data_IF_139933275653
#
_entry.id   IF_139933275653
#
_cell.length_a   1.000
_cell.length_b   1.000
_cell.length_c   1.000
_cell.angle_alpha   90.00
_cell.angle_beta   90.00
_cell.angle_gamma   90.00
#
_symmetry.space_group_name_H-M   'P 1'
#
loop_
_entity.id
_entity.type
_entity.pdbx_description
1 polymer ?
#
# COMPACT_ATOMS: atom_id res chain seq x y z
N UNK A 1 -27.37 8.51 30.10
CA UNK A 1 -26.45 8.04 29.73
C UNK A 1 -26.34 6.62 30.41
N UNK A 2 -25.73 5.80 29.55
CA UNK A 2 -25.76 4.35 29.75
C UNK A 2 -24.05 4.59 30.51
N UNK A 3 -24.17 3.27 31.26
CA UNK A 3 -22.65 3.78 31.69
C UNK A 3 -21.57 3.31 30.71
N UNK A 4 -20.91 3.79 30.59
CA UNK A 4 -19.23 3.52 29.38
C UNK A 4 -19.11 2.31 30.12
N UNK A 5 -19.43 1.03 29.08
CA UNK A 5 -18.65 -0.31 29.74
C UNK A 5 -17.13 0.11 29.23
N UNK A 6 -16.49 -0.20 30.43
CA UNK A 6 -14.80 0.04 30.92
C UNK A 6 -14.35 -0.95 29.88
N UNK A 7 -14.55 -1.94 29.55
CA UNK A 7 -13.77 -2.48 28.26
C UNK A 7 -14.43 -2.27 26.71
N UNK A 8 -14.81 -1.04 26.58
CA UNK A 8 -14.89 -0.61 24.97
C UNK A 8 -13.83 0.38 24.54
N UNK A 9 -12.72 0.37 23.88
CA UNK A 9 -11.90 1.59 23.51
C UNK A 9 -12.67 2.51 21.94
N UNK A 10 -13.08 3.84 22.17
CA UNK A 10 -14.15 4.46 21.27
C UNK A 10 -13.01 4.70 20.24
N UNK A 11 -13.65 4.60 18.92
CA UNK A 11 -12.78 4.71 18.07
C UNK A 11 -12.05 5.76 17.11
N UNK A 12 -12.57 6.85 18.08
CA UNK A 12 -12.66 8.28 17.79
C UNK A 12 -10.61 8.36 18.31
N UNK A 13 -10.54 7.55 19.31
CA UNK A 13 -9.41 7.80 20.10
C UNK A 13 -8.54 6.99 19.95
N UNK A 14 -9.02 5.82 18.87
CA UNK A 14 -7.97 4.62 18.09
C UNK A 14 -6.74 5.51 17.83
N UNK A 15 -6.03 5.85 16.82
CA UNK A 15 -5.16 6.71 16.21
C UNK A 15 -4.11 6.90 17.58
N UNK A 16 -4.83 7.39 18.66
CA UNK A 16 -3.76 8.00 19.76
C UNK A 16 -3.70 6.93 21.06
N UNK A 17 -4.03 5.88 20.85
CA UNK A 17 -3.87 5.11 21.59
C UNK A 17 -3.69 3.45 21.12
N UNK A 18 -3.11 3.26 19.86
CA UNK A 18 -2.77 2.06 19.37
C UNK A 18 -1.48 1.24 20.24
N UNK A 19 -0.75 2.88 20.60
CA UNK A 19 0.52 2.23 20.85
C UNK A 19 0.03 1.72 22.42
N UNK A 20 -0.80 1.92 22.99
CA UNK A 20 -1.52 1.54 24.76
C UNK A 20 -1.85 -0.07 24.86
N UNK A 21 -1.88 -0.34 23.64
CA UNK A 21 -1.68 -1.76 23.77
C UNK A 21 -0.89 -2.78 23.41
N UNK A 22 -0.84 -4.44 23.70
CA UNK A 22 0.26 -5.09 23.73
C UNK A 22 0.09 -5.73 22.43
N UNK A 23 -0.63 -5.88 21.64
CA UNK A 23 -0.89 -6.65 20.53
C UNK A 23 -2.92 -6.29 20.25
N UNK A 24 -3.05 -6.12 19.05
CA UNK A 24 -4.43 -6.01 17.99
C UNK A 24 -4.33 -6.90 17.08
N UNK A 25 -5.77 -7.80 17.66
CA UNK A 25 -6.48 -9.28 17.76
C UNK A 25 -7.78 -8.88 16.44
N UNK A 26 -7.15 -9.07 15.68
CA UNK A 26 -8.27 -9.33 14.41
C UNK A 26 -9.17 -10.73 14.37
N UNK A 27 -10.66 -10.82 15.21
CA UNK A 27 -11.11 -11.53 15.33
C UNK A 27 -12.29 -11.90 13.89
N UNK A 28 -12.31 -11.66 13.11
CA UNK A 28 -12.80 -11.80 11.81
C UNK A 28 -12.47 -13.26 10.96
N UNK A 29 -12.98 -13.85 10.04
CA UNK A 29 -12.20 -14.78 9.11
C UNK A 29 -11.11 -14.32 8.13
N UNK A 30 -9.88 -15.24 8.29
CA UNK A 30 -9.12 -14.62 7.15
C UNK A 30 -9.05 -14.35 5.99
N UNK A 31 -9.92 -14.91 5.02
CA UNK A 31 -10.65 -14.04 4.13
C UNK A 31 -10.69 -12.26 4.43
N UNK A 32 -12.12 -12.47 5.54
CA UNK A 32 -11.94 -10.50 6.04
C UNK A 32 -10.90 -10.10 6.10
N UNK A 33 -9.36 -10.33 6.89
CA UNK A 33 -8.43 -10.17 7.18
C UNK A 33 -7.48 -9.99 6.26
N UNK A 34 -7.12 -10.69 5.49
CA UNK A 34 -6.63 -10.81 3.93
C UNK A 34 -6.89 -9.32 3.31
N UNK A 35 -8.40 -9.43 3.13
CA UNK A 35 -8.69 -7.91 2.48
C UNK A 35 -8.06 -6.62 2.71
N UNK A 36 -8.63 -6.49 4.00
CA UNK A 36 -7.39 -5.51 4.74
C UNK A 36 -7.61 -5.68 6.21
N UNK A 37 -6.93 -5.20 7.15
CA UNK A 37 -6.69 -4.92 8.62
C UNK A 37 -6.33 -3.72 9.02
N UNK A 38 -6.61 -3.50 10.88
CA UNK A 38 -6.02 -2.44 11.37
C UNK A 38 -4.13 -2.83 11.53
N UNK A 39 -2.97 -1.57 10.56
CA UNK A 39 -1.98 -2.19 11.02
C UNK A 39 -1.32 -2.77 11.86
N UNK A 40 -0.41 -3.72 11.96
CA UNK A 40 -0.02 -4.80 12.56
C UNK A 40 -0.94 -5.67 13.59
N UNK A 41 -2.10 -5.61 13.21
CA UNK A 41 -3.04 -6.34 13.74
C UNK A 41 -2.84 -7.89 13.40
N UNK A 42 -2.81 -8.93 14.15
CA UNK A 42 -3.00 -10.31 14.17
C UNK A 42 -3.90 -10.79 13.85
N UNK A 43 -4.57 -11.93 12.89
CA UNK A 43 -5.63 -12.49 12.90
C UNK A 43 -5.88 -13.97 14.11
N UNK A 44 -6.73 -13.70 14.77
CA UNK A 44 -7.24 -15.00 15.63
C UNK A 44 -8.58 -14.88 15.05
N UNK A 45 -8.82 -15.68 14.09
CA UNK A 45 -10.28 -15.92 13.58
C UNK A 45 -11.02 -16.76 14.86
N UNK A 46 -12.96 -16.10 14.94
CA UNK A 46 -13.48 -16.78 15.70
C UNK A 46 -14.48 -17.53 14.76
N UNK A 47 -13.84 -17.39 13.59
CA UNK A 47 -14.98 -18.53 12.52
C UNK A 47 -13.92 -18.90 10.99
N UNK A 48 -13.93 -19.78 10.51
CA UNK A 48 -13.25 -19.84 9.25
C UNK A 48 -14.03 -19.24 8.09
N UNK A 49 -13.28 -19.41 6.84
CA UNK A 49 -14.04 -18.47 6.03
C UNK A 49 -15.44 -19.76 5.71
N UNK A 50 -15.40 -20.57 6.09
CA UNK A 50 -16.60 -21.73 5.69
C UNK A 50 -17.28 -21.45 6.70
N UNK A 51 -17.14 -21.36 7.71
CA UNK A 51 -18.08 -21.51 8.97
C UNK A 51 -18.77 -19.67 8.73
N UNK A 52 -18.01 -18.49 8.20
CA UNK A 52 -18.08 -17.85 8.46
C UNK A 52 -19.87 -17.03 7.38
N UNK A 53 -19.46 -18.37 5.98
CA UNK A 53 -20.45 -18.51 4.93
C UNK A 53 -21.38 -18.79 5.61
N UNK A 54 -21.13 -20.26 5.91
CA UNK A 54 -22.36 -20.79 6.83
C UNK A 54 -23.27 -20.72 7.92
N UNK A 55 -23.01 -19.47 8.66
CA UNK A 55 -23.83 -18.58 9.22
C UNK A 55 -24.45 -17.50 8.79
N UNK A 56 -23.63 -17.02 7.31
CA UNK A 56 -24.10 -15.34 6.88
C UNK A 56 -25.44 -15.93 5.91
N UNK A 57 -25.59 -17.43 5.31
CA UNK A 57 -26.02 -17.83 4.69
C UNK A 57 -27.33 -18.10 5.64
N UNK A 58 -27.21 -18.43 6.70
CA UNK A 58 -27.83 -19.39 7.64
C UNK A 58 -29.03 -18.09 8.33
N UNK A 59 -28.17 -17.24 8.15
CA UNK A 59 -28.45 -15.77 8.91
C UNK A 59 -30.35 -15.58 8.12
N UNK A 60 -29.48 -15.11 6.50
CA UNK A 60 -30.13 -14.34 5.43
C UNK A 60 -31.30 -15.39 5.49
N UNK A 61 -31.36 -16.93 5.45
CA UNK A 61 -32.18 -17.67 4.41
C UNK A 61 -32.97 -18.04 5.18
N UNK A 62 -32.47 -18.80 6.28
CA UNK A 62 -33.21 -19.42 7.36
C UNK A 62 -33.94 -18.78 8.90
N UNK A 63 -32.69 -18.36 9.36
CA UNK A 63 -33.10 -17.80 10.54
C UNK A 63 -32.01 -16.79 11.44
N UNK A 64 -31.82 -15.84 12.20
CA UNK A 64 -31.61 -14.98 12.48
C UNK A 64 -31.09 -15.68 13.72
N UNK A 65 -31.81 -16.51 14.77
CA UNK A 65 -31.98 -16.86 15.78
C UNK A 65 -31.02 -18.75 15.71
N UNK A 66 -31.23 -19.34 14.76
CA UNK A 66 -31.13 -20.45 14.33
C UNK A 66 -29.18 -20.39 13.77
N UNK A 67 -29.05 -19.02 13.37
CA UNK A 67 -27.37 -18.62 12.93
C UNK A 67 -26.37 -18.25 14.49
N UNK A 68 -27.64 -17.57 15.08
CA UNK A 68 -27.05 -16.95 16.16
C UNK A 68 -26.51 -18.35 16.88
N UNK A 69 -27.30 -19.41 17.40
CA UNK A 69 -27.19 -20.31 18.18
C UNK A 69 -25.60 -21.13 17.60
N UNK A 70 -25.62 -21.58 16.05
CA UNK A 70 -24.74 -22.51 15.53
C UNK A 70 -23.50 -21.31 15.88
N UNK A 71 -23.87 -20.05 15.62
CA UNK A 71 -22.59 -19.04 15.88
C UNK A 71 -21.37 -19.49 17.05
N UNK A 72 -22.50 -19.64 17.89
CA UNK A 72 -21.85 -19.27 19.29
C UNK A 72 -21.03 -20.41 19.42
N UNK A 73 -21.98 -21.87 18.93
CA UNK A 73 -20.83 -22.73 19.29
C UNK A 73 -19.86 -22.97 18.12
N UNK A 74 -19.30 -22.03 17.27
CA UNK A 74 -18.05 -22.23 16.49
C UNK A 74 -17.60 -21.05 17.23
N UNK A 75 -17.99 -19.83 17.67
CA UNK A 75 -17.10 -18.81 18.31
C UNK A 75 -16.21 -19.50 19.13
N UNK A 76 -16.92 -20.02 20.85
CA UNK A 76 -16.90 -21.02 21.42
C UNK A 76 -15.30 -21.52 21.08
N UNK A 77 -15.12 -22.84 20.49
CA UNK A 77 -14.70 -23.65 20.36
C UNK A 77 -13.70 -22.74 19.48
N UNK A 78 -13.43 -22.10 18.62
CA UNK A 78 -12.13 -21.29 17.48
C UNK A 78 -11.64 -20.52 19.45
N UNK A 79 -12.36 -19.82 20.16
CA UNK A 79 -12.13 -18.99 21.00
C UNK A 79 -11.14 -20.20 21.68
N UNK A 80 -11.52 -21.14 21.97
CA UNK A 80 -10.65 -22.20 23.45
C UNK A 80 -9.35 -22.69 22.39
N UNK A 81 -9.60 -22.71 21.17
CA UNK A 81 -8.34 -23.37 20.49
C UNK A 81 -7.16 -22.30 20.30
N UNK A 82 -7.31 -20.82 20.57
CA UNK A 82 -6.81 -20.07 20.49
C UNK A 82 -5.85 -19.67 21.72
N UNK A 83 -6.73 -20.22 22.86
CA UNK A 83 -6.26 -20.07 24.21
C UNK A 83 -5.12 -21.04 24.72
N UNK A 84 -5.41 -22.05 23.72
CA UNK A 84 -4.34 -23.75 24.32
C UNK A 84 -3.41 -23.25 23.16
N UNK A 85 -3.43 -22.83 21.96
CA UNK A 85 -2.11 -22.65 20.91
C UNK A 85 -1.77 -21.61 21.05
N UNK A 86 -2.23 -20.20 21.14
CA UNK A 86 -1.72 -18.93 20.98
C UNK A 86 -1.30 -17.75 21.84
N UNK A 87 -2.36 -18.26 22.77
CA UNK A 87 -2.38 -17.38 24.07
C UNK A 87 -2.16 -17.18 25.38
N UNK A 88 -1.35 -18.84 25.76
CA UNK A 88 -0.80 -19.77 27.07
C UNK A 88 0.42 -18.54 27.24
N UNK A 89 0.85 -18.55 26.82
CA UNK A 89 2.51 -17.83 27.18
C UNK A 89 2.71 -16.16 27.36
N UNK A 90 1.33 -15.56 27.44
CA UNK A 90 1.09 -13.88 27.40
C UNK A 90 0.87 -13.98 29.38
N UNK A 91 1.60 -12.97 29.55
CA UNK A 91 1.64 -12.31 30.73
C UNK A 91 0.00 -11.74 31.17
N UNK A 92 -0.31 -11.58 32.61
CA UNK A 92 -1.02 -11.74 33.28
C UNK A 92 -1.51 -9.91 32.89
N UNK A 93 -0.45 -9.01 32.53
CA UNK A 93 -0.15 -7.64 32.28
C UNK A 93 -0.64 -6.85 31.01
N UNK A 94 -0.90 -8.19 29.89
CA UNK A 94 -1.07 -8.07 28.47
C UNK A 94 -2.53 -7.37 28.57
N UNK A 95 -2.41 -6.61 27.15
CA UNK A 95 -3.61 -5.94 27.14
C UNK A 95 -3.68 -5.74 25.86
N UNK A 96 -4.21 -6.66 25.18
CA UNK A 96 -4.71 -6.58 23.65
C UNK A 96 -6.30 -5.77 23.44
N UNK A 97 -6.13 -5.30 22.43
CA UNK A 97 -7.31 -4.49 21.69
C UNK A 97 -7.63 -5.49 20.70
N UNK A 98 -9.17 -6.06 20.88
CA UNK A 98 -10.07 -6.55 20.02
C UNK A 98 -11.43 -6.23 18.75
N UNK A 99 -11.45 -6.65 18.25
CA UNK A 99 -12.22 -5.82 17.17
C UNK A 99 -12.76 -7.47 16.31
N UNK A 100 -14.08 -6.99 15.45
CA UNK A 100 -14.51 -7.65 14.14
C UNK A 100 -15.03 -6.90 13.38
N UNK A 101 -16.03 -7.16 12.40
CA UNK A 101 -16.59 -6.30 11.37
C UNK A 101 -17.45 -4.86 12.31
N UNK A 102 -17.84 -4.85 13.40
CA UNK A 102 -19.00 -3.95 13.95
C UNK A 102 -18.36 -3.66 14.96
N UNK A 103 -17.70 -4.08 16.19
CA UNK A 103 -17.08 -4.30 17.51
C UNK A 103 -18.85 -4.56 17.72
N UNK A 104 -19.15 -6.08 17.55
CA UNK A 104 -20.20 -6.43 18.01
C UNK A 104 -19.92 -7.87 18.63
N UNK A 105 -21.02 -9.06 18.42
CA UNK A 105 -20.75 -10.64 19.00
C UNK A 105 -19.69 -11.15 19.17
N UNK A 106 -18.71 -11.24 18.47
CA UNK A 106 -17.61 -11.75 18.13
C UNK A 106 -17.05 -11.51 18.58
N UNK A 107 -16.42 -9.84 18.77
CA UNK A 107 -15.22 -9.72 18.99
C UNK A 107 -15.96 -9.29 20.90
N UNK A 108 -16.84 -9.09 20.96
CA UNK A 108 -17.18 -9.41 22.51
C UNK A 108 -17.11 -10.64 23.04
N UNK A 109 -17.67 -11.20 22.75
CA UNK A 109 -17.34 -12.80 23.02
C UNK A 109 -15.84 -13.02 23.80
N UNK A 110 -15.13 -12.82 22.41
CA UNK A 110 -13.46 -13.39 22.44
C UNK A 110 -12.76 -12.00 23.83
N UNK A 111 -13.12 -10.69 23.87
CA UNK A 111 -13.03 -9.88 24.97
C UNK A 111 -13.38 -10.34 26.26
N UNK A 112 -14.66 -10.75 26.56
CA UNK A 112 -15.00 -11.20 28.01
C UNK A 112 -15.00 -12.27 28.69
N UNK A 113 -13.93 -13.28 27.72
CA UNK A 113 -13.29 -14.59 27.73
C UNK A 113 -11.87 -14.17 28.17
N UNK A 114 -11.30 -13.18 27.55
CA UNK A 114 -9.95 -12.61 28.04
C UNK A 114 -10.10 -11.92 29.94
N UNK A 115 -10.74 -11.36 29.28
CA UNK A 115 -11.61 -10.58 30.88
C UNK A 115 -11.92 -11.28 32.46
N UNK A 116 -12.27 -12.18 31.55
CA UNK A 116 -12.44 -13.41 32.79
C UNK A 116 -11.39 -14.19 33.32
N UNK A 117 -10.85 -14.54 32.20
CA UNK A 117 -9.41 -14.76 32.94
C UNK A 117 -8.38 -14.19 33.57
N UNK A 118 -8.17 -12.58 33.44
CA UNK A 118 -7.48 -11.59 34.07
C UNK A 118 -6.86 -10.69 33.35
N UNK A 119 -7.25 -10.63 32.16
CA UNK A 119 -6.34 -9.92 31.05
C UNK A 119 -7.00 -8.54 30.95
N UNK A 120 -6.27 -7.53 30.50
CA UNK A 120 -7.00 -6.12 30.43
C UNK A 120 -7.15 -6.19 28.89
N UNK A 121 -8.25 -6.95 28.38
CA UNK A 121 -8.69 -6.57 26.56
C UNK A 121 -9.72 -5.57 27.35
N UNK A 122 -9.78 -4.94 25.58
CA UNK A 122 -10.52 -4.33 25.47
C UNK A 122 -11.04 -4.22 23.65
N UNK A 123 -11.75 -4.15 23.58
CA UNK A 123 -13.19 -4.05 22.40
C UNK A 123 -13.09 -2.91 21.80
N UNK A 124 -12.93 -3.10 20.50
CA UNK A 124 -12.64 -1.31 19.93
C UNK A 124 -14.25 -1.24 19.69
N UNK A 125 -15.19 -0.26 19.63
CA UNK A 125 -16.42 0.53 18.94
C UNK A 125 -16.28 0.75 17.73
N UNK A 126 -17.02 0.22 17.24
CA UNK A 126 -17.35 -0.15 15.78
C UNK A 126 -16.70 -1.21 14.94
N UNK A 127 -15.86 -1.45 15.06
CA UNK A 127 -15.09 -2.49 14.51
C UNK A 127 -14.17 -2.08 13.55
N UNK A 128 -13.73 -3.38 12.87
CA UNK A 128 -13.38 -2.88 11.52
C UNK A 128 -13.72 -1.57 10.65
N UNK A 129 -15.39 -1.72 10.79
CA UNK A 129 -16.15 -0.84 9.70
C UNK A 129 -15.90 0.98 10.40
N UNK A 130 -15.68 1.18 11.91
CA UNK A 130 -15.52 2.14 12.31
C UNK A 130 -13.99 2.97 11.70
N UNK A 131 -12.89 1.60 11.88
CA UNK A 131 -11.68 2.05 11.21
C UNK A 131 -11.38 2.89 9.62
N UNK A 132 -12.02 1.32 9.05
CA UNK A 132 -12.08 2.10 7.52
C UNK A 132 -12.61 3.58 7.76
N UNK A 133 -13.59 4.48 8.56
CA UNK A 133 -14.18 5.60 8.32
C UNK A 133 -12.94 6.92 9.06
N UNK A 134 -12.29 5.94 9.86
CA UNK A 134 -11.16 6.94 10.43
C UNK A 134 -9.84 6.92 9.05
N UNK A 135 -9.75 5.32 8.38
CA UNK A 135 -8.73 5.87 7.18
C UNK A 135 -9.44 6.71 6.25
N UNK A 136 -10.39 6.68 5.71
CA UNK A 136 -11.13 7.43 4.47
C UNK A 136 -11.16 8.82 4.96
N UNK A 137 -11.98 9.61 6.14
CA UNK A 137 -11.53 10.47 6.59
C UNK A 137 -10.04 11.20 7.11
N UNK A 138 -9.75 10.43 7.18
CA UNK A 138 -7.75 11.01 7.46
C UNK A 138 -6.97 11.02 6.44
N UNK A 139 -7.43 10.32 5.43
CA UNK A 139 -7.11 10.57 3.66
C UNK A 139 -7.39 12.24 3.27
N UNK A 140 -8.68 11.98 3.53
CA UNK A 140 -9.40 13.24 3.27
C UNK A 140 -8.56 14.90 4.10
N UNK A 141 -8.33 14.39 5.09
CA UNK A 141 -7.49 15.67 6.03
C UNK A 141 -6.34 15.63 5.87
N UNK A 142 -5.52 14.43 5.28
CA UNK A 142 -3.86 14.46 4.73
C UNK A 142 -4.07 15.48 3.46
N UNK A 143 -4.74 15.34 2.95
CA UNK A 143 -5.23 15.91 1.27
C UNK A 143 -4.74 18.06 1.72
N UNK A 144 -5.31 18.30 2.73
CA UNK A 144 -5.62 19.61 3.27
C UNK A 144 -4.26 20.07 3.93
N UNK A 145 -3.57 19.05 5.13
CA UNK A 145 -3.04 19.31 5.73
C UNK A 145 -1.12 19.00 4.92
N UNK A 146 -0.97 17.95 4.28
CA UNK A 146 0.26 18.44 3.60
C UNK A 146 1.11 18.86 2.48
N UNK A 147 2.27 18.96 2.70
CA UNK A 147 2.56 19.81 1.51
C UNK A 147 3.65 18.45 0.86
N UNK A 148 3.41 18.66 -0.50
CA UNK A 148 4.20 17.78 -1.20
C UNK A 148 5.66 18.39 -2.29
N UNK A 149 6.92 17.76 -2.51
CA UNK A 149 7.32 18.16 -3.38
C UNK A 149 7.87 17.09 -3.90
N UNK A 150 7.51 17.09 -5.59
CA UNK A 150 6.90 16.25 -6.39
C UNK A 150 8.45 16.01 -7.33
N UNK A 151 8.74 14.39 -7.37
CA UNK A 151 10.05 14.19 -7.98
C UNK A 151 9.42 13.59 -9.71
N UNK A 152 9.63 14.35 -10.59
CA UNK A 152 9.66 14.15 -12.00
C UNK A 152 10.41 13.19 -11.99
N UNK A 153 10.08 12.99 -13.50
CA UNK A 153 11.37 11.70 -14.52
C UNK A 153 10.83 11.21 -15.31
N UNK A 154 11.39 10.97 -16.44
CA UNK A 154 11.11 9.88 -17.71
C UNK A 154 11.04 8.57 -17.42
N UNK A 155 10.54 7.36 -17.48
CA UNK A 155 10.47 5.83 -16.87
C UNK A 155 12.03 5.55 -16.94
N UNK A 156 12.86 4.81 -15.93
CA UNK A 156 13.92 4.62 -15.75
C UNK A 156 14.38 5.83 -15.77
N UNK A 157 14.65 6.40 -15.18
CA UNK A 157 15.53 7.66 -14.65
C UNK A 157 15.65 7.39 -13.01
N UNK A 158 15.12 6.59 -12.39
CA UNK A 158 15.57 6.19 -11.35
C UNK A 158 14.77 7.19 -10.34
N UNK A 159 13.45 7.30 -9.97
CA UNK A 159 12.71 8.20 -9.00
C UNK A 159 12.75 7.90 -7.78
N UNK A 160 12.01 6.02 -7.92
CA UNK A 160 11.98 5.62 -6.74
C UNK A 160 13.32 5.43 -5.55
N UNK A 161 14.53 5.06 -6.21
CA UNK A 161 15.60 5.17 -5.90
C UNK A 161 15.94 6.60 -5.22
N UNK A 162 16.13 7.71 -5.72
CA UNK A 162 16.18 8.89 -5.45
C UNK A 162 15.50 9.45 -3.80
N UNK A 163 14.19 8.84 -4.38
CA UNK A 163 12.92 8.83 -3.21
C UNK A 163 13.86 8.39 -1.82
N UNK A 164 14.00 7.21 -1.85
CA UNK A 164 14.73 6.00 -0.85
C UNK A 164 15.61 7.08 -0.35
N UNK A 165 16.57 7.08 -1.17
CA UNK A 165 17.91 8.30 -0.90
C UNK A 165 17.64 9.53 -0.07
N UNK A 166 16.87 10.20 0.01
CA UNK A 166 16.02 11.21 -0.02
C UNK A 166 15.45 10.96 1.66
N UNK A 167 14.89 9.64 1.64
CA UNK A 167 14.79 9.13 3.07
C UNK A 167 15.70 8.88 3.87
N UNK A 168 16.31 8.10 3.10
CA UNK A 168 18.37 7.90 4.02
C UNK A 168 18.65 9.32 4.51
N UNK A 169 18.77 9.80 4.33
CA UNK A 169 19.15 11.43 4.46
C UNK A 169 18.01 12.00 5.67
N UNK A 170 17.09 11.76 5.57
CA UNK A 170 15.81 12.36 7.15
C UNK A 170 15.28 13.05 6.77
N UNK A 171 14.59 12.92 5.68
CA UNK A 171 13.53 13.52 4.26
C UNK A 171 12.59 12.83 4.59
N UNK A 172 11.25 13.74 4.56
CA UNK A 172 10.09 12.42 4.69
C UNK A 172 9.49 12.65 2.94
N UNK A 173 9.45 11.04 2.95
CA UNK A 173 9.07 10.44 1.76
C UNK A 173 7.68 9.70 1.83
N UNK A 174 6.53 9.70 0.76
CA UNK A 174 5.74 9.24 0.19
C UNK A 174 6.09 8.04 -0.25
N UNK A 175 6.09 6.73 -0.22
CA UNK A 175 6.67 6.03 -1.97
C UNK A 175 5.42 4.93 -1.85
N UNK A 176 4.64 5.89 -3.15
CA UNK A 176 3.52 5.21 -3.60
C UNK A 176 3.58 3.77 -4.30
N UNK A 177 4.68 3.86 -5.10
CA UNK A 177 4.76 2.66 -5.97
C UNK A 177 4.98 1.24 -4.15
N UNK A 178 5.84 1.71 -3.84
CA UNK A 178 6.13 0.56 -2.38
C UNK A 178 5.09 0.17 -1.47
N UNK A 179 3.99 1.55 -1.41
CA UNK A 179 2.65 0.65 -0.73
C UNK A 179 2.12 0.23 -2.09
N UNK A 180 2.15 0.56 -3.00
CA UNK A 180 1.06 -0.44 -4.19
C UNK A 180 1.78 -1.46 -4.38
N UNK A 181 3.39 -1.94 -3.98
CA UNK A 181 3.92 -2.99 -4.50
C UNK A 181 3.35 -3.48 -6.20
N UNK A 182 3.93 -2.13 -6.64
CA UNK A 182 4.18 -2.03 -7.94
C UNK A 182 4.74 -0.43 -8.42
N UNK A 183 5.66 -0.70 -9.93
CA UNK A 183 6.37 -0.18 -10.34
C UNK A 183 6.02 0.95 -11.24
N UNK A 184 4.35 1.46 -11.32
CA UNK A 184 3.91 2.15 -11.78
C UNK A 184 3.18 2.20 -13.28
N UNK A 185 4.24 1.12 -14.01
CA UNK A 185 4.27 0.95 -15.58
C UNK A 185 3.23 -0.17 -15.77
N UNK A 186 3.20 -0.58 -17.11
CA UNK A 186 2.65 -1.84 -17.39
C UNK A 186 3.17 -3.03 -17.70
N UNK A 187 4.75 -2.84 -17.11
CA UNK A 187 5.33 -3.61 -17.04
C UNK A 187 6.24 -4.07 -15.01
N UNK A 188 5.04 -3.29 -14.59
CA UNK A 188 5.57 -2.81 -13.17
C UNK A 188 5.15 -3.71 -12.14
N UNK A 189 4.67 -4.97 -12.33
CA UNK A 189 4.09 -5.64 -11.39
C UNK A 189 5.25 -6.77 -11.25
N UNK A 190 5.55 -6.84 -9.53
CA UNK A 190 6.64 -7.26 -8.75
C UNK A 190 6.38 -8.78 -8.98
N UNK A 191 7.14 -9.71 -9.63
CA UNK A 191 7.09 -11.13 -9.69
C UNK A 191 7.22 -12.02 -8.10
N UNK A 192 5.79 -12.55 -8.09
CA UNK A 192 4.88 -13.74 -6.93
C UNK A 192 4.74 -12.83 -5.92
N UNK A 193 4.58 -11.69 -6.16
CA UNK A 193 3.45 -11.01 -5.15
C UNK A 193 2.39 -9.77 -5.67
N UNK A 194 1.43 -10.58 -5.13
CA UNK A 194 0.00 -9.67 -5.77
C UNK A 194 0.08 -8.32 -4.91
N UNK A 195 -0.09 -7.31 -5.41
CA UNK A 195 -0.60 -5.87 -5.26
C UNK A 195 -2.05 -6.57 -3.85
N UNK A 196 -2.01 -5.36 -2.78
CA UNK A 196 -3.08 -5.34 -2.11
C UNK A 196 -4.66 -4.87 -2.39
N UNK A 197 -5.37 -5.37 -1.68
CA UNK A 197 -6.75 -4.62 -1.78
C UNK A 197 -6.70 -3.19 -2.03
N UNK A 198 -8.03 -2.83 -2.57
CA UNK A 198 -7.87 -0.62 -2.90
C UNK A 198 -7.90 -0.74 -1.12
N UNK A 199 -9.01 -1.20 -0.42
CA UNK A 199 -8.55 -1.15 1.12
C UNK A 199 -7.63 -1.06 1.53
N UNK A 200 -6.81 -2.35 1.62
CA UNK A 200 -5.65 -2.68 1.91
C UNK A 200 -4.40 -1.62 1.53
N UNK A 201 -4.40 -1.12 0.53
CA UNK A 201 -3.51 0.22 -0.39
C UNK A 201 -3.94 1.08 0.73
N UNK A 202 -5.57 1.92 0.81
CA UNK A 202 -5.93 2.88 1.35
C UNK A 202 -5.48 3.14 2.74
N UNK A 203 -5.44 1.43 3.00
CA UNK A 203 -5.12 1.88 4.83
C UNK A 203 -3.40 1.75 4.53
N UNK A 204 -2.63 1.43 4.06
CA UNK A 204 -1.34 1.48 4.28
C UNK A 204 -0.25 3.27 3.62
N UNK A 205 -1.69 3.81 2.88
CA UNK A 205 -1.23 5.38 2.46
C UNK A 205 -1.74 5.97 3.54
N UNK A 206 -3.00 5.84 4.65
CA UNK A 206 -3.52 6.58 5.86
C UNK A 206 -2.47 6.58 7.07
N UNK A 207 -1.93 4.43 6.84
CA UNK A 207 -0.67 4.40 8.07
C UNK A 207 0.37 5.55 7.63
N UNK A 208 0.97 5.37 6.17
CA UNK A 208 2.30 6.53 6.19
C UNK A 208 2.17 7.71 6.02
N UNK A 209 1.02 8.26 5.89
CA UNK A 209 0.62 9.76 6.52
C UNK A 209 0.74 9.84 7.78
N UNK A 210 0.28 8.95 8.75
CA UNK A 210 -0.05 9.30 10.02
C UNK A 210 1.49 9.41 11.35
N UNK A 211 2.51 8.81 10.33
CA UNK A 211 3.98 8.84 10.30
C UNK A 211 4.85 10.00 9.72
N UNK A 212 4.14 11.31 9.20
CA UNK A 212 4.76 12.03 9.00
C UNK A 212 4.23 13.47 9.51
N UNK A 213 5.11 14.79 9.75
CA UNK A 213 4.77 15.58 10.08
C UNK A 213 4.07 16.68 9.18
N UNK A 214 3.10 17.20 9.52
CA UNK A 214 2.38 17.69 8.11
C UNK A 214 2.91 19.49 7.99
N UNK A 215 3.56 19.84 9.28
CA UNK A 215 4.72 20.82 9.13
C UNK A 215 5.64 20.94 8.01
N UNK A 216 6.26 20.15 7.96
CA UNK A 216 7.37 19.54 6.73
C UNK A 216 7.10 19.40 5.38
N UNK A 217 7.90 18.88 4.41
CA UNK A 217 7.41 19.11 3.26
C UNK A 217 7.68 17.16 3.29
N UNK A 218 6.76 16.90 1.81
CA UNK A 218 6.90 15.17 1.80
C UNK A 218 7.40 15.08 0.56
N UNK A 219 8.32 14.34 0.22
CA UNK A 219 8.55 13.91 -0.90
C UNK A 219 8.30 12.89 -1.70
N UNK A 220 7.59 12.77 -2.88
CA UNK A 220 6.97 11.76 -3.48
C UNK A 220 6.81 11.91 -4.86
N UNK A 221 7.21 10.76 -5.08
CA UNK A 221 7.14 10.78 -7.33
C UNK A 221 5.90 10.80 -8.24
N UNK A 222 5.83 11.61 -9.33
CA UNK A 222 4.85 12.33 -10.42
C UNK A 222 4.41 10.78 -10.67
N UNK A 223 3.57 10.13 -9.79
CA UNK A 223 2.55 8.90 -9.72
C UNK A 223 1.32 9.56 -11.28
N UNK A 224 1.15 8.32 -11.46
CA UNK A 224 -0.65 8.98 -12.11
C UNK A 224 -1.28 8.39 -10.86
N UNK A 225 -2.96 8.97 -11.52
CA UNK A 225 -3.49 8.39 -10.21
C UNK A 225 -4.21 7.01 -10.43
N UNK A 226 -3.14 6.34 -11.28
CA UNK A 226 -3.66 4.56 -11.03
C UNK A 226 -2.35 3.81 -11.23
N UNK A 227 -1.92 3.10 -9.92
CA UNK A 227 -0.97 2.44 -9.79
C UNK A 227 -1.14 1.22 -10.16
N UNK A 228 -0.68 0.11 -10.81
CA UNK A 228 -1.27 -0.80 -11.49
C UNK A 228 -2.82 -1.08 -11.56
N UNK A 229 -3.52 -2.14 -10.55
CA UNK A 229 -4.62 -2.18 -10.21
C UNK A 229 -5.52 -0.97 -9.19
N UNK A 230 -5.00 -0.52 -8.39
CA UNK A 230 -5.04 0.80 -7.22
C UNK A 230 -5.20 1.85 -7.65
N UNK A 231 -5.85 3.00 -7.15
CA UNK A 231 -6.31 3.89 -6.79
C UNK A 231 -5.65 5.10 -5.64
N UNK A 232 -4.90 6.13 -6.31
CA UNK A 232 -4.31 7.09 -5.03
C UNK A 232 -5.96 7.42 -5.06
N UNK A 233 -6.85 8.14 -3.65
CA UNK A 233 -7.79 8.80 -3.42
C UNK A 233 -7.56 10.22 -4.02
N UNK A 234 -8.83 10.68 -5.25
CA UNK A 234 -8.62 11.79 -5.46
C UNK A 234 -8.43 12.87 -4.60
N UNK A 235 -8.57 13.64 -3.64
CA UNK A 235 -8.15 14.45 -2.64
C UNK A 235 -6.60 14.56 -2.92
N UNK A 236 -5.96 13.29 -2.16
CA UNK A 236 -4.94 13.32 -2.23
C UNK A 236 -4.02 13.84 -3.58
N UNK A 237 -4.35 12.73 -4.87
CA UNK A 237 -3.78 12.78 -5.74
C UNK A 237 -3.82 14.40 -6.15
N UNK A 238 -4.67 15.40 -6.30
CA UNK A 238 -5.24 16.62 -6.14
C UNK A 238 -3.72 17.23 -5.67
N UNK A 239 -3.82 17.00 -4.65
CA UNK A 239 -3.00 17.55 -3.79
C UNK A 239 -1.12 17.30 -3.83
N UNK A 240 -0.68 16.56 -4.49
CA UNK A 240 0.27 16.13 -4.37
C UNK A 240 0.36 16.76 -6.27
N UNK A 241 -0.37 16.60 -6.88
CA UNK A 241 0.03 17.40 -8.66
C UNK A 241 -0.14 18.86 -8.31
N UNK A 242 -0.77 19.42 -7.30
CA UNK A 242 -0.12 20.82 -6.59
C UNK A 242 1.16 21.31 -6.07
N UNK A 243 1.81 20.04 -5.82
CA UNK A 243 3.30 20.42 -5.21
C UNK A 243 4.22 20.56 -6.27
N UNK A 244 4.91 21.60 -5.65
CA UNK A 244 6.03 22.01 -6.68
C UNK A 244 6.82 20.33 -7.07
N UNK A 245 7.30 20.76 -8.56
CA UNK A 245 8.20 19.56 -9.16
C UNK A 245 9.36 20.13 -9.62
N UNK A 246 10.32 18.90 -8.80
CA UNK A 246 11.52 18.97 -9.42
C UNK A 246 11.89 17.45 -10.46
N UNK A 247 12.60 18.00 -11.76
CA UNK A 247 12.80 17.10 -12.83
C UNK A 247 13.88 16.25 -12.21
N UNK A 248 14.08 14.41 -12.00
CA UNK A 248 15.10 13.72 -12.51
C UNK A 248 15.62 13.44 -13.81
N UNK A 249 16.34 13.82 -14.32
CA UNK A 249 17.21 14.11 -15.82
C UNK A 249 18.47 12.96 -15.49
N UNK A 250 18.28 12.21 -16.75
CA UNK A 250 19.26 10.45 -16.95
C UNK A 250 19.58 10.72 -18.36
N UNK A 251 20.52 10.51 -18.87
CA UNK A 251 20.78 10.13 -20.25
C UNK A 251 20.08 8.46 -20.63
N UNK A 252 19.60 8.48 -21.54
CA UNK A 252 18.70 6.81 -22.16
C UNK A 252 20.04 5.64 -21.81
N UNK A 253 21.42 5.93 -21.96
CA UNK A 253 21.83 4.71 -21.64
C UNK A 253 21.93 4.56 -20.25
N UNK A 254 21.67 5.42 -19.37
CA UNK A 254 21.65 5.13 -18.06
C UNK A 254 20.74 4.87 -17.44
N UNK A 255 19.46 5.37 -17.91
CA UNK A 255 17.64 4.13 -18.10
C UNK A 255 18.26 2.99 -18.62
N UNK A 256 18.77 2.73 -19.72
CA UNK A 256 18.33 1.39 -20.56
C UNK A 256 19.01 0.27 -19.10
N UNK A 257 20.21 0.70 -18.38
CA UNK A 257 21.36 -0.05 -17.71
C UNK A 257 20.50 -0.22 -16.31
N UNK A 258 19.79 1.03 -15.68
CA UNK A 258 18.57 0.73 -14.60
C UNK A 258 17.44 -0.12 -14.59
N UNK A 259 16.74 0.08 -15.71
CA UNK A 259 15.75 -0.77 -16.05
C UNK A 259 15.74 -1.78 -16.02
N UNK A 260 17.15 -2.49 -16.66
CA UNK A 260 17.45 -4.14 -16.70
C UNK A 260 18.28 -4.38 -16.03
N UNK A 261 18.53 -3.83 -15.04
CA UNK A 261 18.80 -3.88 -13.43
C UNK A 261 17.46 -4.35 -12.29
N UNK A 262 16.35 -3.21 -12.70
CA UNK A 262 15.37 -3.42 -11.99
C UNK A 262 14.52 -4.43 -12.39
N UNK A 263 14.40 -5.07 -13.69
CA UNK A 263 13.35 -5.73 -14.26
C UNK A 263 13.93 -6.90 -14.82
N UNK A 264 15.41 -7.42 -14.05
CA UNK A 264 16.31 -8.71 -14.41
C UNK A 264 15.57 -10.20 -14.18
N UNK A 265 14.40 -9.73 -13.57
CA UNK A 265 13.34 -11.42 -13.50
C UNK A 265 12.89 -11.09 -15.01
N UNK A 266 12.66 -10.53 -15.66
CA UNK A 266 12.38 -10.83 -17.32
C UNK A 266 13.26 -10.93 -17.89
N UNK A 267 14.07 -11.34 -17.56
CA UNK A 267 15.86 -11.75 -18.33
C UNK A 267 15.99 -13.17 -17.96
N UNK A 268 15.87 -13.08 -16.85
CA UNK A 268 15.71 -14.66 -16.60
C UNK A 268 14.30 -15.44 -17.00
N UNK A 269 13.31 -14.79 -17.05
CA UNK A 269 11.92 -15.26 -17.75
C UNK A 269 11.50 -14.81 -19.20
N UNK A 270 11.52 -14.88 -20.51
CA UNK A 270 11.60 -14.06 -21.48
C UNK A 270 10.16 -14.58 -21.94
N UNK A 271 9.50 -15.56 -21.69
CA UNK A 271 8.11 -16.20 -21.88
C UNK A 271 7.23 -14.81 -21.35
N UNK A 272 7.28 -14.59 -19.92
CA UNK A 272 6.57 -13.57 -19.14
C UNK A 272 6.62 -12.43 -19.40
N UNK A 273 8.24 -11.73 -20.42
CA UNK A 273 8.19 -10.51 -20.74
C UNK A 273 7.80 -10.71 -21.87
N UNK A 274 7.22 -11.46 -22.90
CA UNK A 274 6.62 -11.57 -24.37
C UNK A 274 5.30 -11.12 -23.85
N UNK A 275 4.76 -11.74 -22.94
CA UNK A 275 3.13 -11.97 -22.53
C UNK A 275 2.62 -10.82 -22.18
N UNK A 276 3.81 -10.14 -21.03
CA UNK A 276 3.53 -8.31 -21.28
C UNK A 276 3.39 -7.47 -22.45
N UNK A 277 4.35 -7.91 -22.97
CA UNK A 277 4.39 -6.90 -24.60
C UNK A 277 3.09 -6.83 -25.17
N UNK A 278 2.59 -8.74 -25.16
CA UNK A 278 1.40 -9.08 -25.86
C UNK A 278 0.15 -7.89 -25.59
N UNK A 279 0.43 -7.19 -24.27
CA UNK A 279 -0.72 -6.35 -24.19
C UNK A 279 -0.53 -5.22 -24.59
N UNK A 280 0.44 -4.68 -25.58
CA UNK A 280 0.82 -3.53 -26.19
C UNK A 280 0.02 -3.50 -27.56
N UNK A 281 -0.15 -4.87 -27.97
CA UNK A 281 -0.63 -5.31 -29.44
C UNK A 281 -2.02 -4.51 -29.90
N UNK A 282 -2.50 -3.99 -28.86
CA UNK A 282 -4.05 -3.10 -29.59
C UNK A 282 -3.35 -1.41 -29.94
N UNK A 283 -2.05 -1.08 -29.58
CA UNK A 283 -1.49 0.12 -29.33
C UNK A 283 -0.32 0.29 -30.90
N UNK A 284 0.50 -0.93 -30.73
CA UNK A 284 1.62 -1.03 -31.73
C UNK A 284 1.25 -1.90 -33.06
N UNK A 285 0.62 -3.23 -33.09
CA UNK A 285 -0.13 -3.80 -34.20
C UNK A 285 0.63 -5.24 -33.91
N UNK A 286 0.18 -5.79 -34.25
CA UNK A 286 1.37 -7.64 -34.29
C UNK A 286 2.38 -7.60 -34.75
N UNK A 287 2.92 -6.81 -35.64
CA UNK A 287 4.30 -6.82 -36.52
C UNK A 287 5.16 -6.33 -35.55
N UNK A 288 4.93 -5.00 -35.24
CA UNK A 288 6.00 -4.80 -33.73
C UNK A 288 5.89 -5.48 -33.01
N UNK A 289 4.89 -6.01 -32.07
CA UNK A 289 4.94 -6.84 -31.21
C UNK A 289 6.60 -8.35 -31.59
N UNK A 290 6.15 -8.93 -32.88
CA UNK A 290 6.91 -10.02 -33.23
C UNK A 290 8.11 -9.56 -33.27
N UNK A 291 8.49 -8.35 -33.66
CA UNK A 291 9.79 -8.11 -33.79
C UNK A 291 10.78 -7.71 -32.18
N UNK A 292 9.80 -7.13 -31.26
CA UNK A 292 10.30 -6.91 -30.15
C UNK A 292 10.28 -8.82 -29.22
N UNK A 293 9.60 -9.66 -29.72
CA UNK A 293 9.80 -10.77 -29.16
C UNK A 293 10.91 -11.53 -30.06
N UNK A 294 11.19 -11.37 -31.39
CA UNK A 294 12.37 -11.82 -31.93
C UNK A 294 13.70 -10.97 -31.16
N UNK A 295 13.68 -9.81 -30.69
CA UNK A 295 14.77 -9.28 -29.69
C UNK A 295 14.57 -9.58 -29.07
N UNK A 296 13.88 -10.49 -27.91
CA UNK A 296 13.93 -10.69 -26.71
C UNK A 296 14.27 -12.38 -26.87
N UNK A 297 14.19 -13.14 -27.84
CA UNK A 297 14.72 -14.60 -28.46
C UNK A 297 16.32 -14.52 -28.65
N UNK A 298 16.78 -13.20 -29.03
CA UNK A 298 17.86 -13.17 -29.38
C UNK A 298 18.77 -12.35 -28.73
N UNK A 299 18.16 -12.00 -27.22
CA UNK A 299 18.95 -11.52 -25.97
C UNK A 299 19.21 -10.04 -26.56
N UNK A 300 18.83 -9.09 -27.73
CA UNK A 300 18.91 -7.92 -27.19
C UNK A 300 18.36 -6.89 -26.98
N UNK A 301 18.37 -6.99 -25.15
CA UNK A 301 17.68 -6.82 -24.35
C UNK A 301 18.02 -4.88 -24.44
N UNK A 302 19.24 -4.35 -24.68
CA UNK A 302 19.51 -3.10 -24.32
C UNK A 302 18.80 -2.27 -25.68
N UNK A 303 18.73 -3.06 -26.62
CA UNK A 303 18.14 -2.19 -27.63
C UNK A 303 16.68 -2.25 -27.81
N UNK A 304 16.34 -3.80 -27.65
CA UNK A 304 14.73 -3.66 -26.87
C UNK A 304 14.05 -2.52 -25.90
N UNK A 305 14.73 -2.75 -24.80
CA UNK A 305 14.19 -1.53 -24.02
C UNK A 305 14.59 0.14 -24.29
N UNK A 306 15.49 0.07 -24.54
CA UNK A 306 15.90 1.69 -25.84
C UNK A 306 14.78 1.84 -26.71
N UNK A 307 14.19 1.21 -27.56
CA UNK A 307 12.82 1.40 -28.70
C UNK A 307 11.95 1.47 -27.73
N UNK A 308 11.54 0.91 -26.52
CA UNK A 308 10.14 0.75 -25.82
C UNK A 308 10.62 1.98 -24.96
N UNK A 309 11.67 2.86 -24.46
CA UNK A 309 11.33 4.17 -23.74
C UNK A 309 11.21 5.12 -24.74
N UNK A 310 12.02 5.21 -26.36
CA UNK A 310 11.57 6.41 -26.85
C UNK A 310 10.17 5.88 -27.69
N UNK A 311 10.01 4.84 -27.58
CA UNK A 311 8.62 4.73 -28.77
C UNK A 311 7.06 4.72 -28.00
N UNK A 312 7.31 4.17 -26.60
CA UNK A 312 6.19 4.36 -25.97
C UNK A 312 6.34 4.99 -24.56
N UNK A 313 7.57 4.76 -23.59
CA UNK A 313 6.97 5.34 -22.69
C UNK A 313 7.44 7.01 -22.73
N UNK A 314 8.17 7.30 -23.27
CA UNK A 314 8.97 9.10 -23.66
C UNK A 314 7.63 9.64 -24.07
N UNK A 315 7.21 9.58 -25.22
CA UNK A 315 5.80 9.96 -25.69
C UNK A 315 4.90 10.35 -24.66
N UNK A 316 4.33 8.85 -23.96
CA UNK A 316 3.41 9.18 -22.75
C UNK A 316 3.96 9.86 -21.61
N UNK A 317 5.04 9.70 -21.15
CA UNK A 317 5.40 10.90 -19.77
C UNK A 317 5.13 12.12 -20.37
N UNK A 318 5.54 12.46 -21.27
CA UNK A 318 5.58 13.83 -21.98
C UNK A 318 4.14 14.61 -21.75
N UNK A 319 3.39 13.80 -22.14
CA UNK A 319 2.32 14.47 -22.29
C UNK A 319 1.24 14.14 -21.11
N UNK A 320 1.81 13.53 -20.17
CA UNK A 320 1.09 13.38 -18.70
C UNK A 320 1.57 14.09 -17.62
N UNK A 321 3.08 14.56 -17.65
CA UNK A 321 3.57 15.34 -16.71
C UNK A 321 3.19 16.65 -17.02
N UNK A 322 3.22 17.49 -18.20
CA UNK A 322 2.46 18.71 -18.50
C UNK A 322 0.77 19.11 -18.34
N UNK A 323 0.35 17.68 -18.30
CA UNK A 323 -1.37 18.08 -18.50
C UNK A 323 -1.37 17.71 -17.07
N UNK A 324 -0.63 16.85 -15.97
CA UNK A 324 -1.19 16.74 -14.61
C UNK A 324 -0.63 17.36 -13.15
N UNK A 325 0.69 18.16 -13.43
CA UNK A 325 1.42 18.43 -12.80
C UNK A 325 1.88 19.99 -13.18
N UNK A 326 1.05 21.38 -12.88
CA UNK A 326 1.09 22.34 -13.24
C UNK A 326 2.48 23.25 -12.79
N UNK A 327 3.12 22.89 -11.90
CA UNK A 327 4.27 23.27 -10.97
C UNK A 327 5.75 23.07 -12.16
N UNK A 328 5.18 21.86 -13.27
CA UNK A 328 6.40 21.33 -13.62
C UNK A 328 6.97 22.57 -14.68
N UNK A 329 8.31 22.34 -14.32
CA UNK A 329 9.07 23.18 -15.47
C UNK A 329 10.33 22.95 -15.93
N UNK A 330 10.78 22.95 -17.55
CA UNK A 330 11.87 21.97 -17.96
C UNK A 330 13.26 22.18 -17.65
N UNK A 331 13.30 23.45 -16.82
CA UNK A 331 14.36 24.32 -16.58
C UNK A 331 14.54 24.01 -14.86
N UNK A 332 14.00 23.35 -14.32
CA UNK A 332 14.24 22.95 -12.74
C UNK A 332 14.17 21.43 -12.80
N UNK A 333 15.67 21.19 -12.70
CA UNK A 333 16.08 19.92 -13.08
C UNK A 333 17.36 19.67 -11.83
N UNK A 334 17.52 17.97 -11.62
CA UNK A 334 18.86 18.10 -11.35
C UNK A 334 19.29 16.69 -12.07
N UNK A 335 20.22 16.28 -12.49
CA UNK A 335 20.98 15.59 -13.23
C UNK A 335 21.98 13.95 -12.70
N UNK A 336 21.10 13.07 -13.04
CA UNK A 336 21.78 12.02 -12.68
C UNK A 336 22.85 11.18 -13.60
N UNK A 337 24.26 11.00 -13.15
CA UNK A 337 25.21 11.23 -14.36
C UNK A 337 25.23 9.33 -14.53
N UNK A 338 25.05 8.63 -13.95
CA UNK A 338 25.08 7.10 -14.10
C UNK A 338 23.64 6.66 -12.89
N UNK A 339 23.87 5.27 -12.89
CA UNK A 339 22.96 4.34 -12.07
C UNK A 339 23.59 3.58 -11.00
N UNK A 340 25.05 4.48 -10.97
CA UNK A 340 25.63 3.75 -9.95
C UNK A 340 25.20 4.59 -8.15
N UNK A 341 24.92 3.73 -6.83
CA UNK A 341 24.79 3.97 -5.55
C UNK A 341 24.96 5.36 -5.34
N UNK A 342 26.55 5.54 -6.00
CA UNK A 342 27.24 6.87 -5.23
C UNK A 342 26.79 8.17 -6.19
N UNK A 343 26.12 7.37 -7.28
CA UNK A 343 25.68 8.47 -8.21
C UNK A 343 24.18 8.90 -7.79
N UNK A 344 23.09 8.12 -7.21
CA UNK A 344 22.17 8.44 -6.61
C UNK A 344 21.99 9.21 -4.88
N UNK A 345 23.02 8.64 -4.20
CA UNK A 345 23.11 9.54 -2.82
C UNK A 345 24.01 10.72 -3.43
N UNK A 346 24.52 11.22 -4.38
CA UNK A 346 24.80 12.78 -4.84
C UNK A 346 24.31 13.12 -4.77
N UNK A 347 23.22 12.98 -5.85
CA UNK A 347 22.16 13.90 -6.65
C UNK A 347 21.15 13.42 -5.35
N UNK A 348 20.86 12.70 -4.73
CA UNK A 348 19.62 13.61 -3.82
C UNK A 348 20.26 14.40 -2.60
N UNK A 349 21.35 14.66 -2.38
CA UNK A 349 21.81 15.60 -1.86
C UNK A 349 22.18 16.74 -2.25
N UNK A 350 22.39 16.55 -3.58
CA UNK A 350 22.65 17.92 -4.78
C UNK A 350 20.50 18.30 -4.58
N UNK A 351 19.82 17.34 -4.52
CA UNK A 351 18.48 18.00 -4.74
C UNK A 351 17.68 18.54 -3.70
N UNK A 352 18.27 18.15 -2.61
CA UNK A 352 17.73 18.55 -1.39
C UNK A 352 18.37 20.10 -1.14
N UNK A 353 19.95 20.15 -1.26
CA UNK A 353 20.38 21.55 -1.22
C UNK A 353 20.05 22.55 -2.37
N UNK A 354 19.47 22.26 -3.91
CA UNK A 354 18.89 22.90 -4.27
C UNK A 354 17.31 23.37 -4.26
N UNK A 355 16.55 22.91 -3.08
CA UNK A 355 15.46 23.19 -2.75
C UNK A 355 15.70 23.77 -1.68
N UNK A 356 16.81 24.13 -0.84
CA UNK A 356 17.12 24.61 0.82
C UNK A 356 16.47 24.10 1.85
N UNK A 357 16.19 22.76 1.81
CA UNK A 357 16.24 21.75 2.68
C UNK A 357 17.27 20.69 3.88
#
# INVERSE_FOLDING_TARGET
>A
MQPSNPHILNIEKLASSLDKFDAIIDVRSPAEFALDHIPGAINLPVLSNEERIEIGTLYKQVSPFAAKKLGAAYVSRNIANHLEHALLDFPREWRPLIYCWRGGERSGAFTHILNRIGWKAMQLQSGYQGFRRVVIDGLDRAAKDFSFQVIAGMTGSGKTRILQEIGLLGQQILDLEGLAIHRGSVLGNEPNIEQPSQKGFETQLWNALNKLDPSKIVFVESESKKVGGLHIPDPLMERIRAGQCIELRSNTATRVSWLLREYHHFLSNPESFKQKLGLLTSRYGKVQIAQWHEAIDAGNFDSLVEELLVMHYDPSYQSSIVRNFPSYREDHYVQLENDSDEAFAKTAKDLITKLGL
#
